data_IF_791799752899
#
_entry.id   IF_791799752899
#
_cell.length_a   1.000
_cell.length_b   1.000
_cell.length_c   1.000
_cell.angle_alpha   90.00
_cell.angle_beta   90.00
_cell.angle_gamma   90.00
#
_symmetry.space_group_name_H-M   'P 1'
#
loop_
_entity.id
_entity.type
_entity.pdbx_description
1 polymer ?
#
# COMPACT_ATOMS: atom_id res chain seq x y z
N UNK A 1 -22.26 -79.00 10.96
CA UNK A 1 -22.54 -77.84 11.38
C UNK A 1 -22.24 -77.35 12.44
N UNK A 2 -20.95 -77.31 12.59
CA UNK A 2 -20.06 -75.87 13.90
C UNK A 2 -19.27 -75.04 13.15
N UNK A 3 -19.96 -73.99 13.27
CA UNK A 3 -18.98 -72.47 12.66
C UNK A 3 -17.96 -72.18 13.75
N UNK A 4 -16.52 -72.06 13.36
CA UNK A 4 -15.52 -71.59 13.81
C UNK A 4 -15.60 -69.99 14.44
N UNK A 5 -14.98 -69.41 15.16
CA UNK A 5 -14.97 -67.96 15.76
C UNK A 5 -14.06 -67.51 15.04
N UNK A 6 -14.29 -66.50 14.08
CA UNK A 6 -13.07 -65.44 13.56
C UNK A 6 -12.34 -64.17 14.98
N UNK A 7 -11.34 -64.45 14.86
CA UNK A 7 -10.54 -63.57 16.00
C UNK A 7 -11.03 -62.11 15.63
N UNK A 8 -10.92 -61.10 16.59
CA UNK A 8 -11.20 -60.19 16.97
C UNK A 8 -9.85 -58.88 16.75
N UNK A 9 -9.69 -58.16 15.31
CA UNK A 9 -8.71 -57.07 15.44
C UNK A 9 -8.90 -56.26 16.56
N UNK A 10 -8.01 -55.93 17.22
CA UNK A 10 -8.24 -54.62 18.46
C UNK A 10 -8.22 -53.29 17.25
N UNK A 11 -9.34 -52.81 17.40
CA UNK A 11 -9.08 -51.31 16.70
C UNK A 11 -8.77 -50.29 17.65
N UNK A 12 -7.17 -50.20 18.13
CA UNK A 12 -6.92 -48.89 19.23
C UNK A 12 -5.66 -48.67 18.52
N UNK A 13 -5.06 -48.25 17.40
CA UNK A 13 -4.14 -48.12 16.62
C UNK A 13 -4.23 -47.15 15.55
N UNK A 14 -5.24 -46.55 15.06
CA UNK A 14 -5.45 -45.42 14.47
C UNK A 14 -5.88 -44.03 14.64
N UNK A 15 -6.22 -43.92 15.96
CA UNK A 15 -6.44 -42.20 16.18
C UNK A 15 -5.04 -41.44 17.15
N UNK A 16 -3.65 -42.49 17.04
CA UNK A 16 -3.02 -41.28 17.33
C UNK A 16 -1.81 -40.43 16.13
N UNK A 17 -2.64 -40.96 15.03
CA UNK A 17 -1.02 -40.45 13.80
C UNK A 17 -1.76 -39.45 12.82
N UNK A 18 -3.05 -39.07 13.55
CA UNK A 18 -3.96 -38.37 13.16
C UNK A 18 -3.66 -36.89 13.35
N UNK A 19 -3.28 -36.88 14.63
CA UNK A 19 -3.24 -35.55 15.75
C UNK A 19 -1.79 -34.84 15.04
N UNK A 20 -0.99 -35.49 15.09
CA UNK A 20 0.69 -35.10 14.73
C UNK A 20 0.84 -33.96 13.42
N UNK A 21 -0.16 -34.47 12.73
CA UNK A 21 -0.06 -33.96 11.37
C UNK A 21 -0.99 -32.33 11.23
N UNK A 22 -1.56 -32.16 12.25
CA UNK A 22 -2.29 -30.72 12.34
C UNK A 22 -1.28 -29.75 13.36
N UNK A 23 -0.08 -30.04 14.03
CA UNK A 23 0.61 -28.73 14.39
C UNK A 23 2.18 -28.58 13.71
N UNK A 24 1.78 -28.53 12.34
CA UNK A 24 2.91 -28.16 11.87
C UNK A 24 2.65 -26.59 10.89
N UNK A 25 0.93 -27.02 11.04
CA UNK A 25 0.19 -25.73 10.53
C UNK A 25 0.24 -24.57 11.47
N UNK A 26 1.22 -24.05 12.30
CA UNK A 26 1.27 -23.26 13.01
C UNK A 26 1.59 -21.90 11.62
N UNK A 27 1.26 -21.34 11.03
CA UNK A 27 1.54 -20.49 10.31
C UNK A 27 2.15 -19.37 11.53
N UNK A 28 3.71 -19.19 11.20
CA UNK A 28 4.33 -18.29 11.82
C UNK A 28 3.99 -17.02 11.82
N UNK A 29 2.67 -16.89 12.63
CA UNK A 29 2.56 -15.20 12.53
C UNK A 29 3.71 -14.74 12.57
N UNK A 30 4.67 -14.36 11.76
CA UNK A 30 5.70 -13.40 11.38
C UNK A 30 5.24 -12.12 12.10
N UNK A 31 5.42 -11.48 13.36
CA UNK A 31 5.43 -9.78 13.78
C UNK A 31 4.93 -9.40 12.32
N UNK A 32 4.07 -8.20 11.92
CA UNK A 32 4.04 -7.53 10.73
C UNK A 32 5.36 -6.41 11.16
N UNK A 33 6.52 -6.76 10.74
CA UNK A 33 7.68 -6.58 11.27
C UNK A 33 7.78 -4.89 9.92
N UNK A 34 8.02 -3.58 10.99
CA UNK A 34 7.60 -2.00 10.02
C UNK A 34 8.80 -2.21 9.01
N UNK A 35 9.41 -2.70 8.64
CA UNK A 35 10.17 -3.29 7.47
C UNK A 35 9.32 -3.47 6.26
N UNK A 36 8.27 -4.70 6.25
CA UNK A 36 7.02 -4.78 5.80
C UNK A 36 5.99 -3.85 5.78
N UNK A 37 5.71 -3.07 6.37
CA UNK A 37 4.67 -1.28 6.47
C UNK A 37 5.57 -0.99 5.33
N UNK A 38 6.99 -0.80 5.67
CA UNK A 38 7.43 0.06 4.79
C UNK A 38 7.49 -0.13 3.57
N UNK A 39 7.60 -1.11 3.48
CA UNK A 39 8.57 -2.06 2.06
C UNK A 39 7.53 -1.88 1.44
N UNK A 40 5.46 -2.19 1.87
CA UNK A 40 4.06 -1.80 1.30
C UNK A 40 3.85 -0.47 0.76
N UNK A 41 4.53 0.52 1.70
CA UNK A 41 4.05 1.72 1.43
C UNK A 41 4.89 2.86 0.70
N UNK A 42 6.27 1.90 0.28
CA UNK A 42 7.22 2.49 -0.73
C UNK A 42 6.51 1.67 -2.05
N UNK A 43 5.85 0.62 -2.62
CA UNK A 43 5.27 0.15 -3.71
C UNK A 43 4.26 0.90 -3.70
N UNK A 44 3.41 0.78 -2.61
CA UNK A 44 2.18 1.74 -2.74
C UNK A 44 2.41 3.24 -3.81
N UNK A 45 3.47 3.54 -2.99
CA UNK A 45 3.19 5.50 -3.60
C UNK A 45 4.19 5.63 -5.01
N UNK A 46 5.21 4.39 -5.26
CA UNK A 46 5.16 4.21 -6.54
C UNK A 46 4.45 3.42 -7.65
N UNK A 47 3.60 2.77 -7.30
CA UNK A 47 2.41 2.45 -8.13
C UNK A 47 1.38 3.82 -8.23
N UNK A 48 0.67 4.30 -7.26
CA UNK A 48 -0.06 5.46 -7.29
C UNK A 48 0.92 6.64 -8.46
N UNK A 49 1.95 6.61 -8.32
CA UNK A 49 2.73 7.73 -9.26
C UNK A 49 2.70 7.14 -10.66
N UNK A 50 2.80 6.06 -10.46
CA UNK A 50 3.14 5.34 -12.19
C UNK A 50 1.57 5.48 -12.99
N UNK A 51 0.41 5.03 -11.96
CA UNK A 51 -0.80 5.16 -12.54
C UNK A 51 -1.19 6.83 -12.71
N UNK A 52 -1.16 7.58 -12.07
CA UNK A 52 -1.08 8.95 -11.93
C UNK A 52 -0.12 9.67 -13.13
N UNK A 53 1.01 9.49 -13.18
CA UNK A 53 1.61 9.75 -14.64
C UNK A 53 1.23 9.15 -15.80
N UNK A 54 0.86 8.09 -15.67
CA UNK A 54 0.38 7.29 -17.18
C UNK A 54 -0.79 7.66 -17.53
N UNK A 55 -1.41 8.77 -16.92
CA UNK A 55 -2.76 9.33 -16.85
C UNK A 55 -3.89 7.87 -17.33
N UNK A 56 -3.73 6.62 -16.17
CA UNK A 56 -4.42 5.96 -16.22
C UNK A 56 -6.04 6.22 -15.93
N UNK A 57 -6.81 5.82 -16.14
CA UNK A 57 -8.21 5.92 -16.28
C UNK A 57 -8.53 5.86 -15.06
N UNK A 58 -7.84 5.28 -14.07
CA UNK A 58 -8.26 5.00 -12.28
C UNK A 58 -7.35 6.52 -11.82
N UNK A 59 -6.16 6.80 -13.02
CA UNK A 59 -5.04 7.69 -11.77
C UNK A 59 -5.07 7.38 -10.35
N UNK A 60 -4.81 5.62 -9.59
CA UNK A 60 -4.59 5.60 -8.65
C UNK A 60 -5.47 5.75 -7.61
N UNK A 61 -6.63 6.41 -8.02
CA UNK A 61 -8.08 6.56 -6.98
C UNK A 61 -7.96 4.87 -6.25
N UNK A 62 -7.40 3.98 -5.97
CA UNK A 62 -7.57 2.87 -5.47
C UNK A 62 -6.97 2.75 -4.36
N UNK A 63 -6.21 4.50 -3.88
CA UNK A 63 -5.18 4.45 -2.74
C UNK A 63 -5.76 5.92 -2.67
N UNK A 64 -6.78 6.45 -2.89
CA UNK A 64 -7.76 7.85 -2.66
C UNK A 64 -8.21 7.40 -1.81
N UNK A 65 -8.42 8.03 -0.85
CA UNK A 65 -9.58 8.32 0.42
C UNK A 65 -11.34 8.25 0.03
N UNK A 66 -11.27 7.08 0.29
CA UNK A 66 -12.99 7.04 -0.39
C UNK A 66 -13.99 7.99 -0.65
N UNK A 67 -14.42 9.16 0.21
CA UNK A 67 -14.85 9.84 0.60
C UNK A 67 -14.23 11.26 -0.38
N UNK A 68 -13.09 11.44 -0.58
CA UNK A 68 -12.61 12.26 -2.12
C UNK A 68 -12.50 11.55 -3.08
N UNK A 69 -12.49 10.22 -3.42
CA UNK A 69 -11.95 9.80 -4.97
C UNK A 69 -13.18 10.31 -6.12
N UNK A 70 -14.49 10.86 -5.88
CA UNK A 70 -15.07 10.98 -7.21
C UNK A 70 -14.52 12.62 -7.60
N UNK A 71 -14.67 13.59 -6.41
CA UNK A 71 -13.86 14.88 -6.67
C UNK A 71 -12.18 14.58 -7.57
N UNK A 72 -11.39 13.90 -6.79
CA UNK A 72 -10.15 13.61 -7.40
C UNK A 72 -10.56 13.16 -8.62
N UNK A 73 -11.20 11.83 -9.15
CA UNK A 73 -11.43 11.59 -10.62
C UNK A 73 -11.59 12.91 -11.67
N UNK A 74 -12.83 13.62 -11.18
CA UNK A 74 -13.20 14.66 -11.88
C UNK A 74 -12.00 15.95 -11.80
N UNK A 75 -11.54 16.50 -10.81
CA UNK A 75 -10.18 17.12 -10.45
C UNK A 75 -9.00 16.70 -11.79
N UNK A 76 -8.25 15.33 -11.48
CA UNK A 76 -7.65 14.70 -12.29
C UNK A 76 -7.64 14.72 -14.08
N UNK A 77 -9.31 14.32 -13.98
CA UNK A 77 -9.47 14.33 -15.52
C UNK A 77 -8.97 15.76 -16.13
N UNK A 78 -9.89 16.93 -15.69
CA UNK A 78 -9.22 18.45 -16.37
C UNK A 78 -8.11 18.89 -15.70
N UNK A 79 -7.19 18.38 -15.22
CA UNK A 79 -5.80 18.53 -15.33
C UNK A 79 -5.29 17.96 -16.42
N UNK A 80 -5.36 16.34 -16.94
CA UNK A 80 -4.83 15.82 -17.81
C UNK A 80 -4.73 16.75 -18.94
N UNK A 81 -6.24 17.16 -19.24
CA UNK A 81 -5.99 18.20 -20.33
C UNK A 81 -5.42 19.12 -20.92
N UNK A 82 -4.57 19.31 -19.93
CA UNK A 82 -3.34 20.50 -19.46
C UNK A 82 -2.33 20.33 -19.58
N UNK A 83 -2.12 18.97 -18.56
CA UNK A 83 -0.59 19.09 -17.99
C UNK A 83 -0.21 17.60 -19.03
N UNK A 84 1.18 17.29 -18.92
CA UNK A 84 1.64 15.71 -19.66
C UNK A 84 3.17 15.91 -18.59
N UNK A 85 2.52 14.89 -17.67
CA UNK A 85 3.86 14.21 -16.84
C UNK A 85 5.35 13.66 -17.75
N UNK A 86 6.06 14.16 -16.98
CA UNK A 86 7.86 13.68 -17.66
C UNK A 86 8.14 12.78 -17.10
N UNK A 87 8.16 13.01 -15.69
CA UNK A 87 8.63 12.03 -14.41
C UNK A 87 8.05 12.29 -13.03
N UNK A 88 8.11 11.44 -11.97
CA UNK A 88 8.25 11.63 -10.58
C UNK A 88 9.61 11.27 -10.03
N UNK A 89 10.14 11.50 -9.23
CA UNK A 89 10.61 10.99 -7.90
C UNK A 89 10.60 11.53 -6.15
N UNK A 90 10.50 10.11 -5.58
CA UNK A 90 10.31 10.71 -4.14
C UNK A 90 11.57 10.86 -3.75
N UNK A 91 11.51 12.51 -2.85
CA UNK A 91 12.78 12.97 -2.51
C UNK A 91 12.98 12.86 -0.85
N UNK A 92 12.05 12.42 -0.31
CA UNK A 92 11.64 12.12 1.20
C UNK A 92 11.17 11.91 2.12
N UNK A 93 10.58 11.21 2.70
CA UNK A 93 10.01 10.46 3.74
C UNK A 93 9.62 11.01 4.86
N UNK A 94 8.80 11.91 5.62
CA UNK A 94 8.44 11.87 6.99
C UNK A 94 7.30 10.93 7.86
N UNK A 95 7.93 9.95 8.23
CA UNK A 95 7.06 8.96 9.15
C UNK A 95 6.51 9.69 10.73
N UNK A 96 5.31 9.42 10.77
CA UNK A 96 4.58 9.88 12.39
C UNK A 96 3.67 8.36 12.67
N UNK A 97 3.56 8.59 14.06
CA UNK A 97 2.95 7.84 15.05
C UNK A 97 1.78 8.61 15.50
N UNK A 98 0.66 8.71 15.43
CA UNK A 98 -0.61 9.75 16.15
C UNK A 98 -0.10 10.71 15.88
N UNK A 99 0.13 11.57 14.97
CA UNK A 99 0.55 12.58 14.41
C UNK A 99 1.66 13.06 14.77
N UNK A 100 2.46 12.43 15.64
CA UNK A 100 3.96 13.06 16.17
C UNK A 100 4.96 12.49 15.11
N UNK A 101 5.87 13.52 14.98
CA UNK A 101 6.92 12.86 13.84
C UNK A 101 7.90 12.13 14.74
N UNK A 102 8.15 10.87 14.05
CA UNK A 102 8.88 9.78 14.27
C UNK A 102 10.39 10.01 14.09
N UNK A 103 10.15 10.11 11.81
CA UNK A 103 11.81 10.24 11.69
C UNK A 103 11.42 10.23 10.59
N UNK A 104 12.67 11.46 9.27
CA UNK A 104 12.64 11.79 8.05
C UNK A 104 13.83 10.73 8.00
N UNK A 105 13.24 9.85 7.11
CA UNK A 105 13.95 8.70 6.30
C UNK A 105 13.35 7.80 5.14
N UNK A 106 14.46 7.94 4.43
CA UNK A 106 14.08 7.18 2.84
C UNK A 106 14.12 5.64 3.27
N UNK A 107 14.29 5.31 4.33
CA UNK A 107 14.33 3.93 4.82
C UNK A 107 13.73 3.54 5.71
N UNK A 108 12.99 2.29 6.08
CA UNK A 108 12.21 1.52 7.25
C UNK A 108 12.71 2.91 8.72
N UNK A 109 11.22 3.33 9.48
CA UNK A 109 11.77 3.99 10.63
C UNK A 109 12.64 3.17 12.04
N UNK A 110 12.24 2.00 11.76
CA UNK A 110 12.35 1.72 12.73
C UNK A 110 11.70 1.42 13.99
N UNK A 111 10.47 1.51 13.94
CA UNK A 111 9.17 1.69 15.16
C UNK A 111 8.27 1.71 14.11
N UNK A 112 7.37 1.61 14.85
CA UNK A 112 5.89 1.78 14.62
C UNK A 112 5.73 3.24 14.07
N UNK A 113 4.58 3.39 12.55
CA UNK A 113 4.40 4.41 12.39
C UNK A 113 2.67 4.04 11.56
N UNK A 114 2.23 5.27 11.46
CA UNK A 114 0.82 4.88 11.10
C UNK A 114 -0.10 5.87 10.22
N UNK A 115 1.32 6.89 9.95
CA UNK A 115 0.93 8.11 8.65
C UNK A 115 2.64 8.36 8.11
N UNK A 116 2.21 8.73 6.85
CA UNK A 116 3.68 9.38 6.07
C UNK A 116 3.07 10.36 4.98
N UNK A 117 4.55 11.93 5.44
CA UNK A 117 4.42 13.04 4.32
C UNK A 117 5.09 12.58 3.33
N UNK A 118 5.03 12.36 1.98
CA UNK A 118 6.02 12.09 0.96
C UNK A 118 6.04 12.70 0.06
N UNK A 119 7.32 13.56 -0.37
CA UNK A 119 7.56 14.56 -0.74
C UNK A 119 8.09 14.11 -2.11
N UNK A 120 6.90 14.73 -3.24
CA UNK A 120 7.76 14.21 -4.52
C UNK A 120 7.96 15.55 -5.09
N UNK A 121 9.21 15.07 -6.10
CA UNK A 121 9.51 15.89 -7.28
C UNK A 121 8.38 15.18 -8.55
N UNK A 122 7.84 16.29 -9.27
CA UNK A 122 6.82 16.21 -10.74
C UNK A 122 7.47 16.91 -11.61
N UNK A 123 8.09 16.65 -12.85
CA UNK A 123 8.78 17.27 -13.78
C UNK A 123 7.40 17.31 -15.02
N UNK A 124 6.73 18.28 -15.34
CA UNK A 124 5.31 17.84 -16.12
C UNK A 124 5.65 19.48 -17.34
N UNK A 125 5.06 19.39 -18.29
CA UNK A 125 4.61 20.25 -19.07
C UNK A 125 3.35 20.29 -18.89
N UNK A 126 3.00 21.85 -19.37
CA UNK A 126 1.72 22.31 -19.09
C UNK A 126 1.60 23.37 -20.74
N UNK A 127 0.13 22.63 -21.40
CA UNK A 127 0.02 22.97 -22.68
C UNK A 127 -0.46 24.54 -22.21
N UNK A 128 -0.83 25.37 -23.10
CA UNK A 128 -0.24 25.59 -24.39
C UNK A 128 1.05 25.41 -24.89
N UNK A 129 1.93 25.76 -23.48
CA UNK A 129 3.29 26.45 -23.07
C UNK A 129 4.06 24.68 -23.39
N UNK A 130 5.23 24.94 -23.99
CA UNK A 130 6.40 23.82 -24.07
C UNK A 130 7.39 23.91 -22.91
N UNK A 131 7.11 25.35 -21.54
CA UNK A 131 8.37 25.15 -20.65
C UNK A 131 7.94 23.66 -19.93
N UNK A 132 9.19 23.09 -19.45
CA UNK A 132 9.20 21.89 -18.49
C UNK A 132 9.20 22.86 -17.13
N UNK A 133 8.13 22.43 -16.38
CA UNK A 133 8.14 22.88 -14.53
C UNK A 133 8.47 21.81 -13.75
N UNK A 134 9.07 21.92 -12.62
CA UNK A 134 9.19 20.88 -11.43
C UNK A 134 8.63 21.57 -10.45
N UNK A 135 8.11 20.70 -10.15
CA UNK A 135 6.67 20.65 -8.81
C UNK A 135 7.02 20.14 -7.44
N UNK A 136 7.16 20.47 -6.12
CA UNK A 136 7.63 19.86 -5.21
C UNK A 136 6.34 19.77 -4.24
N UNK A 137 6.17 18.42 -4.23
CA UNK A 137 4.50 18.02 -3.98
C UNK A 137 3.93 16.88 -2.54
N UNK A 138 3.87 17.57 -2.39
CA UNK A 138 3.26 16.93 -0.31
C UNK A 138 2.49 15.23 -0.34
N UNK A 139 2.30 14.50 -0.13
CA UNK A 139 1.66 13.73 -0.20
C UNK A 139 1.27 12.85 1.12
N UNK A 140 0.21 12.80 1.60
CA UNK A 140 -0.20 12.44 2.93
C UNK A 140 -0.41 11.42 2.83
N UNK A 141 0.11 10.49 3.51
CA UNK A 141 -0.64 9.11 3.31
C UNK A 141 -1.19 8.64 5.23
N UNK A 142 -2.31 7.53 5.28
CA UNK A 142 -2.23 6.99 6.28
C UNK A 142 -2.87 5.88 6.34
N UNK A 143 -2.40 4.85 7.34
CA UNK A 143 -3.00 3.71 7.44
C UNK A 143 -4.28 3.76 8.13
N UNK A 144 -5.34 2.96 7.63
CA UNK A 144 -6.22 2.88 7.68
C UNK A 144 -6.86 1.37 9.11
N UNK A 145 -7.50 1.52 9.63
CA UNK A 145 -7.46 0.29 10.77
C UNK A 145 -7.92 -0.79 9.97
N UNK A 146 -8.30 -1.14 8.61
CA UNK A 146 -8.12 -2.12 8.13
C UNK A 146 -6.80 -2.65 7.06
N UNK A 147 -5.66 -1.99 7.70
CA UNK A 147 -4.46 -2.48 7.25
C UNK A 147 -4.15 -1.74 5.85
N UNK A 148 -4.70 -0.68 5.63
CA UNK A 148 -4.69 -0.48 4.11
C UNK A 148 -4.40 0.92 3.99
N UNK A 149 -3.33 1.55 3.27
CA UNK A 149 -2.44 2.49 3.37
C UNK A 149 -3.52 3.62 2.25
N UNK A 150 -4.41 4.75 2.63
CA UNK A 150 -5.27 5.73 1.55
C UNK A 150 -4.36 7.31 1.89
N UNK A 151 -3.95 8.01 0.42
CA UNK A 151 -4.01 8.89 0.52
C UNK A 151 -5.16 9.91 0.51
N UNK A 152 -4.80 11.21 1.26
CA UNK A 152 -5.62 12.22 0.92
C UNK A 152 -5.21 13.16 -0.21
N UNK A 153 -5.23 13.14 -1.30
CA UNK A 153 -4.72 14.00 -2.80
C UNK A 153 -4.53 15.43 -2.48
N UNK A 154 -3.61 16.06 -2.54
CA UNK A 154 -3.63 17.65 -3.24
C UNK A 154 -3.71 17.79 -4.37
N UNK A 155 -4.00 18.45 -5.20
CA UNK A 155 -4.10 18.10 -6.74
C UNK A 155 -3.55 20.16 -6.98
N UNK A 156 -4.04 20.92 -6.15
CA UNK A 156 -4.02 22.45 -6.09
C UNK A 156 -2.35 23.02 -6.30
N UNK A 157 -1.32 22.48 -6.67
CA UNK A 157 -0.04 22.79 -6.77
C UNK A 157 -0.02 22.37 -8.00
N UNK A 158 -0.96 21.38 -9.11
CA UNK A 158 -0.57 21.99 -10.37
C UNK A 158 -1.45 22.92 -11.38
N UNK A 159 -2.02 23.25 -10.40
CA UNK A 159 -2.89 24.45 -11.25
C UNK A 159 -2.10 26.21 -11.18
N UNK A 160 -1.44 26.30 -10.12
CA UNK A 160 -0.70 27.20 -10.23
C UNK A 160 0.76 27.75 -11.42
#
# INVERSE_FOLDING_TARGET
>A
MKRSPCPAFPVKTGLFLGLLLLSVSACSMIPESHERDFERLDKIIRLYNNEFESKSDAAGSMWVKNEMKAEYLTKVKELYDRINFVSSQTISIVFKNKGKMIVQSNTSPGGDFDEAIVSNRYEYILAPSVSLKTKIIKQHWALQPNGVWNLAPDLSPFYD
#
